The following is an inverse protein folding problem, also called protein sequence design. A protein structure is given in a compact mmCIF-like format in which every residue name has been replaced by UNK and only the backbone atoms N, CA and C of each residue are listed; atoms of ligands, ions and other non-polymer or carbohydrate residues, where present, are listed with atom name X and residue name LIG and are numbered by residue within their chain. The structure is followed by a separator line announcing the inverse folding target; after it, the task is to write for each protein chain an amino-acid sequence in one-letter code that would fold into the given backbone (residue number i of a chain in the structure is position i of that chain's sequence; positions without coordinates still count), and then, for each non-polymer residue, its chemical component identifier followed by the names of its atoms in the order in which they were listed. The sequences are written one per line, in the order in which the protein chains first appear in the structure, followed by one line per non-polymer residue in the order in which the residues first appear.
data_IF_075017518695
#
_entry.id   IF_075017518695
#
_cell.length_a   1.000
_cell.length_b   1.000
_cell.length_c   1.000
_cell.angle_alpha   90.00
_cell.angle_beta   90.00
_cell.angle_gamma   90.00
#
_symmetry.space_group_name_H-M   'P 1'
#
loop_
_entity.id
_entity.type
_entity.pdbx_description
1 polymer ?
#
# COMPACT_ATOMS: atom_id res chain seq x y z
N UNK A 1 16.92 10.39 -18.39
CA UNK A 1 16.58 9.04 -18.64
C UNK A 1 15.75 8.22 -16.90
N UNK A 2 14.59 7.79 -16.51
CA UNK A 2 14.54 7.44 -15.24
C UNK A 2 15.19 6.47 -15.07
N UNK A 3 16.09 6.01 -13.97
CA UNK A 3 16.86 4.32 -13.69
C UNK A 3 15.57 3.40 -13.55
N UNK A 4 16.08 2.30 -14.44
CA UNK A 4 15.12 1.26 -14.07
C UNK A 4 14.45 0.93 -12.45
N UNK A 5 15.20 0.88 -10.90
CA UNK A 5 14.87 0.89 -10.03
C UNK A 5 13.03 1.90 -9.61
N UNK A 6 13.17 3.17 -10.87
CA UNK A 6 12.21 3.85 -10.23
C UNK A 6 11.21 3.53 -11.27
N UNK A 7 11.02 2.52 -12.30
CA UNK A 7 9.85 2.05 -12.82
C UNK A 7 9.46 1.37 -11.87
N UNK A 8 10.56 0.21 -11.19
CA UNK A 8 9.06 -1.06 -10.28
C UNK A 8 8.72 -0.16 -9.70
N UNK A 9 9.48 0.79 -8.76
CA UNK A 9 8.83 1.69 -7.37
C UNK A 9 7.47 1.95 -8.14
N UNK A 10 7.46 2.51 -9.32
CA UNK A 10 6.33 3.24 -9.45
C UNK A 10 5.00 2.42 -10.12
N UNK A 11 5.32 1.09 -10.76
CA UNK A 11 4.59 0.47 -10.79
C UNK A 11 3.71 -0.49 -9.63
N UNK A 12 4.65 -0.79 -8.93
CA UNK A 12 4.67 -1.19 -7.29
C UNK A 12 3.59 -0.82 -6.38
N UNK A 13 3.93 0.89 -6.54
CA UNK A 13 3.17 1.97 -6.18
C UNK A 13 1.57 1.72 -6.82
N UNK A 14 1.43 1.73 -8.08
CA UNK A 14 0.49 1.68 -9.32
C UNK A 14 -0.36 0.27 -8.85
N UNK A 15 0.29 -0.91 -8.56
CA UNK A 15 -0.62 -2.23 -7.90
C UNK A 15 -0.66 -2.46 -6.92
N UNK A 16 -0.61 -1.00 -5.80
CA UNK A 16 -0.87 -1.48 -4.26
C UNK A 16 -1.94 -0.23 -4.25
N UNK A 17 -2.15 0.51 -4.94
CA UNK A 17 -3.46 1.68 -5.28
C UNK A 17 -4.56 1.36 -5.70
N UNK A 18 -4.22 0.26 -6.92
CA UNK A 18 -5.02 -0.52 -7.49
C UNK A 18 -6.12 -1.78 -6.67
N UNK A 19 -5.12 -2.31 -5.73
CA UNK A 19 -5.80 -3.08 -4.87
C UNK A 19 -6.50 -2.01 -3.77
N UNK A 20 -5.98 -0.82 -2.86
CA UNK A 20 -6.83 -0.28 -1.96
C UNK A 20 -7.59 0.33 -2.65
N UNK A 21 -7.71 0.86 -3.82
CA UNK A 21 -9.19 0.70 -4.77
C UNK A 21 -10.31 -0.05 -4.76
N UNK A 22 -10.15 -1.56 -4.38
CA UNK A 22 -10.81 -2.28 -4.02
C UNK A 22 -11.77 -2.27 -2.88
N UNK A 23 -11.35 -1.90 -1.80
CA UNK A 23 -11.71 -1.82 -0.55
C UNK A 23 -12.39 -0.11 -0.32
N UNK A 24 -11.58 0.83 -0.81
CA UNK A 24 -12.26 2.12 -0.77
C UNK A 24 -11.96 2.71 -1.98
N UNK A 25 -13.46 3.60 -2.17
CA UNK A 25 -13.69 4.28 -3.42
C UNK A 25 -12.93 5.47 -3.55
N UNK A 26 -13.15 5.93 -2.16
CA UNK A 26 -12.23 7.32 -2.13
C UNK A 26 -10.61 7.38 -2.31
N UNK A 27 -9.88 8.47 -3.06
CA UNK A 27 -8.46 9.09 -3.06
C UNK A 27 -8.23 9.55 -1.55
N UNK A 28 -8.62 9.83 -0.76
CA UNK A 28 -8.51 10.16 0.49
C UNK A 28 -8.32 8.94 1.53
N UNK A 29 -9.17 8.19 1.20
CA UNK A 29 -8.92 6.88 2.40
C UNK A 29 -7.94 6.28 1.29
N UNK A 30 -7.46 6.17 0.38
CA UNK A 30 -6.28 5.11 -0.26
C UNK A 30 -4.97 5.77 0.06
N UNK A 31 -5.18 7.34 0.02
CA UNK A 31 -3.91 8.14 0.46
C UNK A 31 -2.98 8.27 2.31
N UNK A 32 -4.60 8.66 3.03
CA UNK A 32 -4.44 8.18 3.95
C UNK A 32 -4.03 7.23 5.08
N UNK A 33 -4.59 5.48 4.64
CA UNK A 33 -3.73 4.27 4.81
C UNK A 33 -2.81 4.48 4.30
N UNK A 34 -1.75 4.95 3.17
CA UNK A 34 -0.77 4.89 2.65
C UNK A 34 0.26 5.63 3.65
N UNK A 35 0.04 7.04 4.27
CA UNK A 35 0.58 7.41 4.87
C UNK A 35 0.43 7.87 6.12
N UNK A 36 -0.31 7.15 6.77
CA UNK A 36 -0.91 6.70 8.34
C UNK A 36 0.10 5.89 9.02
N UNK A 37 0.35 5.93 9.95
CA UNK A 37 0.76 4.15 10.68
C UNK A 37 0.09 3.56 10.55
N UNK A 38 0.18 2.33 10.16
CA UNK A 38 -0.81 0.64 9.90
C UNK A 38 -0.16 0.08 10.88
N UNK A 39 -1.69 -0.20 11.68
CA UNK A 39 -1.63 -1.68 12.57
C UNK A 39 -1.10 -3.08 11.97
N UNK A 40 -1.00 -3.01 10.95
CA UNK A 40 -0.96 -4.07 10.20
C UNK A 40 0.98 -4.41 9.92
N UNK A 41 1.32 -3.11 9.61
CA UNK A 41 3.02 -2.72 9.72
C UNK A 41 3.49 -2.60 10.56
N UNK A 42 3.17 -2.88 11.77
CA UNK A 42 3.97 -2.42 13.12
C UNK A 42 4.05 -1.13 13.66
N UNK A 43 3.22 -0.29 13.38
CA UNK A 43 2.56 1.21 12.91
C UNK A 43 3.66 1.91 12.14
N UNK A 44 4.13 1.44 11.17
CA UNK A 44 5.01 2.14 10.32
C UNK A 44 4.09 2.44 9.18
N UNK A 45 4.31 3.83 8.29
CA UNK A 45 3.49 4.44 6.79
C UNK A 45 3.75 3.16 5.90
N UNK A 46 2.98 2.76 5.51
CA UNK A 46 2.62 1.63 4.23
C UNK A 46 3.78 2.07 3.00
N UNK A 47 3.49 3.71 2.89
CA UNK A 47 4.70 4.07 2.16
C UNK A 47 6.25 4.06 2.23
N UNK A 48 6.53 3.88 3.28
CA UNK A 48 7.70 3.52 3.89
C UNK A 48 8.46 2.15 3.72
N UNK A 49 7.38 1.72 3.77
CA UNK A 49 8.03 0.00 3.80
C UNK A 49 7.39 -0.28 2.18
N UNK A 50 7.02 0.54 1.19
CA UNK A 50 7.03 0.09 0.09
C UNK A 50 8.22 0.47 -0.56
N UNK A 51 8.95 1.68 -0.19
CA UNK A 51 10.39 2.17 -0.40
C UNK A 51 11.55 1.71 0.08
N UNK A 52 11.62 1.11 1.29
CA UNK A 52 12.57 0.02 2.22
C UNK A 52 12.24 -1.30 2.34
N UNK A 53 11.22 -1.87 1.56
CA UNK A 53 11.40 -3.52 1.45
C UNK A 53 10.36 -3.74 0.48
N UNK A 54 10.04 -3.20 -0.57
CA UNK A 54 9.10 -3.63 -1.63
C UNK A 54 7.42 -4.26 -1.27
N UNK A 55 7.10 -4.41 -2.15
CA UNK A 55 5.58 -4.20 -2.25
C UNK A 55 4.70 -5.64 -1.55
N UNK A 56 5.43 -6.58 -1.35
CA UNK A 56 4.93 -7.62 -0.65
C UNK A 56 3.99 -7.52 0.93
N UNK A 57 5.30 -6.79 1.79
CA UNK A 57 4.54 -6.97 3.04
C UNK A 57 2.84 -6.20 3.28
N UNK A 58 3.21 -4.69 2.13
CA UNK A 58 2.39 -4.06 1.80
C UNK A 58 0.66 -4.46 1.16
N UNK A 59 1.52 -5.71 0.19
CA UNK A 59 0.08 -6.49 -0.24
C UNK A 59 -0.69 -7.74 1.07
N UNK A 60 0.47 -8.04 1.81
CA UNK A 60 -0.20 -8.78 2.67
C UNK A 60 -1.14 -8.33 3.51
N UNK A 61 -0.89 -7.21 4.08
CA UNK A 61 -1.57 -6.44 4.62
C UNK A 61 -3.23 -5.58 4.39
N UNK A 62 -2.88 -5.48 2.84
CA UNK A 62 -4.20 -5.26 2.15
C UNK A 62 -5.66 -6.21 2.24
N UNK A 63 -4.61 -7.78 2.14
CA UNK A 63 -5.44 -8.92 1.66
C UNK A 63 -6.06 -9.25 3.55
N UNK A 64 -5.28 -8.74 4.77
CA UNK A 64 -5.83 -9.30 5.60
C UNK A 64 -6.62 -8.29 6.33
N UNK A 65 -6.16 -6.62 5.57
CA UNK A 65 -7.68 -5.34 6.31
C UNK A 65 -8.88 -6.01 5.50
N UNK A 66 -8.60 -6.26 4.23
CA UNK A 66 -10.19 -7.01 3.42
C UNK A 66 -10.85 -8.10 4.04
N UNK A 67 -10.05 -9.12 4.76
CA UNK A 67 -10.70 -9.82 5.67
C UNK A 67 -10.87 -9.61 6.69
N UNK A 68 -10.83 -8.45 7.72
CA UNK A 68 -11.37 -7.87 8.56
C UNK A 68 -12.84 -6.85 8.28
N UNK A 69 -12.50 -6.63 7.23
CA UNK A 69 -13.70 -5.52 6.61
C UNK A 69 -14.77 -5.69 6.10
N UNK A 70 -14.98 -7.63 6.16
CA UNK A 70 -16.60 -8.03 6.56
C UNK A 70 -17.25 -8.16 7.73
N UNK A 71 -17.73 -7.60 8.50
CA UNK A 71 -18.33 -7.63 9.65
C UNK A 71 -19.89 -6.65 9.56
#
# INVERSE_FOLDING_TARGET
MPRAPYLRQLVDLDYIVSRLGELWTTREDIVDWLTSPNGFLDMVEPIDVVVDEGPRRVLDAIDAERAGSYV
#
